data_IF_040656938415
#
_entry.id   IF_040656938415
#
_cell.length_a   1.000
_cell.length_b   1.000
_cell.length_c   1.000
_cell.angle_alpha   90.00
_cell.angle_beta   90.00
_cell.angle_gamma   90.00
#
_symmetry.space_group_name_H-M   'P 1'
#
loop_
_entity.id
_entity.type
_entity.pdbx_description
1 polymer ?
#
# COMPACT_ATOMS: atom_id res chain seq x y z
N UNK A 1 -14.49 8.00 -18.99
CA UNK A 1 -13.27 7.78 -17.84
C UNK A 1 -13.72 7.19 -16.87
N UNK A 2 -14.04 6.05 -17.20
CA UNK A 2 -14.25 5.61 -16.12
C UNK A 2 -13.24 3.69 -15.63
N UNK A 3 -12.43 3.58 -16.51
CA UNK A 3 -11.90 2.29 -16.52
C UNK A 3 -10.22 2.84 -15.95
N UNK A 4 -9.72 4.37 -15.77
CA UNK A 4 -8.52 4.39 -15.29
C UNK A 4 -8.20 4.32 -14.37
N UNK A 5 -9.22 4.39 -13.20
CA UNK A 5 -8.83 4.39 -11.36
C UNK A 5 -7.98 3.31 -10.89
N UNK A 6 -8.56 2.22 -11.38
CA UNK A 6 -7.45 0.79 -11.09
C UNK A 6 -6.12 0.86 -10.88
N UNK A 7 -6.30 1.11 -12.39
CA UNK A 7 -4.48 1.57 -13.08
C UNK A 7 -4.28 2.41 -12.23
N UNK A 8 -4.68 4.15 -11.92
CA UNK A 8 -3.91 4.67 -11.30
C UNK A 8 -4.08 4.19 -9.65
N UNK A 9 -4.63 3.73 -9.01
CA UNK A 9 -4.26 3.16 -7.85
C UNK A 9 -3.23 2.29 -7.71
N UNK A 10 -2.77 1.24 -8.62
CA UNK A 10 -2.13 0.11 -8.50
C UNK A 10 -0.84 1.08 -9.17
N UNK A 11 -0.72 1.92 -9.64
CA UNK A 11 0.41 2.46 -10.20
C UNK A 11 1.01 3.46 -9.03
N UNK A 12 0.16 4.19 -8.33
CA UNK A 12 0.15 4.91 -7.08
C UNK A 12 0.43 4.38 -5.75
N UNK A 13 0.26 3.06 -5.90
CA UNK A 13 0.56 2.20 -4.79
C UNK A 13 2.14 1.53 -5.04
N UNK A 14 2.15 1.11 -6.09
CA UNK A 14 4.00 0.33 -6.63
C UNK A 14 4.57 1.40 -6.56
N UNK A 15 4.06 2.78 -6.81
CA UNK A 15 5.45 4.20 -6.58
C UNK A 15 5.60 4.25 -5.16
N UNK A 16 4.34 4.48 -4.19
CA UNK A 16 4.99 4.28 -2.84
C UNK A 16 5.99 3.69 -2.56
N UNK A 17 5.11 2.24 -2.35
CA UNK A 17 6.55 0.96 -2.32
C UNK A 17 7.91 0.96 -2.47
N UNK A 18 7.92 1.68 -4.11
CA UNK A 18 9.02 1.71 -4.24
C UNK A 18 10.05 2.94 -3.57
N UNK A 19 9.22 4.16 -3.26
CA UNK A 19 9.50 5.10 -2.40
C UNK A 19 10.09 4.64 -0.44
N UNK A 20 8.79 3.71 -0.74
CA UNK A 20 9.46 3.40 1.10
C UNK A 20 11.01 2.15 1.28
N UNK A 21 10.83 1.65 -0.09
CA UNK A 21 11.82 0.83 -0.59
C UNK A 21 13.45 1.89 -0.20
N UNK A 22 13.87 2.93 -1.20
CA UNK A 22 14.35 3.37 -1.62
C UNK A 22 14.77 4.57 -0.36
N UNK A 23 13.76 5.01 0.95
CA UNK A 23 14.20 6.05 1.92
C UNK A 23 14.26 4.50 2.92
N UNK A 24 14.55 3.28 2.46
CA UNK A 24 15.04 2.52 3.55
C UNK A 24 14.62 2.14 4.83
N UNK A 25 13.18 1.71 4.48
CA UNK A 25 12.02 1.41 5.60
C UNK A 25 12.30 0.28 6.24
N UNK A 26 13.17 -0.87 5.68
CA UNK A 26 14.37 -1.83 6.60
C UNK A 26 15.25 -1.70 7.30
N UNK A 27 15.51 -0.10 7.42
CA UNK A 27 17.11 -0.10 8.26
C UNK A 27 16.67 0.16 9.14
N UNK A 28 17.77 -0.18 9.93
CA UNK A 28 17.67 0.96 11.21
C UNK A 28 16.94 2.35 11.68
N UNK A 29 16.24 2.43 12.70
CA UNK A 29 15.81 3.48 12.72
C UNK A 29 16.88 4.95 12.78
N UNK A 30 17.72 5.10 13.10
CA UNK A 30 19.03 5.83 12.52
C UNK A 30 19.16 6.21 11.65
N UNK A 31 19.29 5.01 10.87
CA UNK A 31 19.38 5.08 9.52
C UNK A 31 18.45 5.42 8.69
N UNK A 32 17.27 5.33 8.51
CA UNK A 32 16.20 5.43 7.98
C UNK A 32 16.45 7.55 7.25
N UNK A 33 16.25 7.26 6.14
CA UNK A 33 15.56 8.78 5.44
C UNK A 33 14.81 9.87 5.50
N UNK A 34 13.70 9.40 6.55
CA UNK A 34 12.82 9.36 6.71
C UNK A 34 12.11 9.12 8.37
N UNK A 35 11.52 10.12 8.98
CA UNK A 35 11.15 10.05 10.58
C UNK A 35 9.99 8.89 10.88
N UNK A 36 9.98 8.15 12.11
CA UNK A 36 9.15 7.06 11.57
C UNK A 36 7.70 7.76 11.57
N UNK A 37 6.72 8.17 12.30
CA UNK A 37 5.69 9.09 11.81
C UNK A 37 5.49 9.18 10.05
N UNK A 38 6.46 10.13 9.59
CA UNK A 38 6.49 10.02 7.96
C UNK A 38 6.04 8.59 7.26
N UNK A 39 6.73 7.83 7.68
CA UNK A 39 6.86 6.95 7.12
C UNK A 39 5.41 5.65 7.26
N UNK A 40 5.10 6.11 8.54
CA UNK A 40 4.03 5.21 9.01
C UNK A 40 2.79 5.81 8.18
N UNK A 41 2.71 7.01 7.93
CA UNK A 41 1.35 7.94 7.37
C UNK A 41 1.42 7.45 5.97
N UNK A 42 2.81 7.19 5.05
CA UNK A 42 2.60 7.04 4.11
C UNK A 42 2.38 5.47 3.92
N UNK A 43 3.02 4.77 4.26
CA UNK A 43 2.36 3.15 4.56
C UNK A 43 0.57 3.01 4.44
N UNK A 44 -0.32 4.13 5.48
CA UNK A 44 -1.02 3.96 5.67
C UNK A 44 -2.36 4.76 4.37
N UNK A 45 -1.42 5.65 3.85
CA UNK A 45 -1.87 6.45 2.79
C UNK A 45 -2.21 4.96 1.48
N UNK A 46 -0.55 4.56 1.69
CA UNK A 46 -0.44 3.55 0.41
C UNK A 46 -1.95 2.41 0.44
N UNK A 47 -2.21 2.09 1.95
CA UNK A 47 -2.87 1.05 1.98
C UNK A 47 -4.79 1.19 1.69
N UNK A 48 -4.90 2.57 2.00
CA UNK A 48 -5.82 3.10 1.64
C UNK A 48 -6.04 3.34 0.09
N UNK A 49 -5.07 4.13 -0.44
CA UNK A 49 -5.10 3.93 -1.48
C UNK A 49 -5.63 2.65 -2.64
N UNK A 50 -4.72 1.67 -2.15
CA UNK A 50 -4.37 0.64 -2.99
C UNK A 50 -5.61 -0.20 -2.47
N UNK A 51 -6.11 -0.18 -1.26
CA UNK A 51 -7.76 -0.81 -0.82
C UNK A 51 -9.08 -0.33 -1.71
N UNK A 52 -9.31 1.17 -1.95
CA UNK A 52 -9.82 1.57 -2.69
C UNK A 52 -10.21 1.33 -4.04
N UNK A 53 -8.44 1.05 -4.99
CA UNK A 53 -8.09 0.27 -5.97
C UNK A 53 -8.79 -1.11 -5.90
N UNK A 54 -8.45 -2.21 -5.41
CA UNK A 54 -9.07 -3.34 -4.71
C UNK A 54 -10.45 -3.39 -5.06
N UNK A 55 -11.57 -2.48 -4.17
CA UNK A 55 -12.59 -2.07 -4.47
C UNK A 55 -13.54 -2.12 -5.45
N UNK A 56 -13.05 -0.76 -5.76
CA UNK A 56 -13.37 -0.42 -7.75
C UNK A 56 -13.43 -1.68 -8.67
N UNK A 57 -11.74 -2.45 -8.34
CA UNK A 57 -11.68 -3.55 -9.45
C UNK A 57 -12.33 -4.77 -9.26
N UNK A 58 -12.72 -4.71 -8.09
CA UNK A 58 -13.46 -6.21 -7.62
C UNK A 58 -15.29 -5.59 -8.00
N UNK A 59 -15.76 -4.50 -7.65
CA UNK A 59 -16.92 -4.47 -8.04
C UNK A 59 -17.39 -4.48 -9.58
N UNK A 60 -16.19 -3.53 -10.15
CA UNK A 60 -16.12 -4.12 -11.28
C UNK A 60 -16.46 -5.59 -12.09
N UNK A 61 -15.50 -6.13 -11.47
CA UNK A 61 -15.29 -7.55 -11.97
C UNK A 61 -16.72 -8.37 -11.69
N UNK A 62 -17.73 -8.04 -10.93
CA UNK A 62 -18.81 -8.78 -10.51
C UNK A 62 -19.84 -8.43 -11.15
N UNK A 63 -19.63 -7.01 -11.75
CA UNK A 63 -20.91 -6.53 -13.22
C UNK A 63 -19.99 -7.01 -14.72
N UNK A 64 -19.32 -6.85 -15.20
CA UNK A 64 -18.51 -7.08 -16.50
C UNK A 64 -18.68 -8.60 -16.76
N UNK A 65 -18.80 -9.25 -17.66
CA UNK A 65 -18.40 -10.86 -18.05
C UNK A 65 -16.60 -10.78 -17.57
N UNK A 66 -16.13 -11.51 -16.95
CA UNK A 66 -14.94 -11.93 -16.04
C UNK A 66 -13.61 -11.62 -16.91
N UNK A 67 -13.02 -10.24 -16.94
CA UNK A 67 -12.07 -10.34 -17.89
C UNK A 67 -10.73 -10.49 -16.88
N UNK A 68 -9.92 -11.90 -17.18
CA UNK A 68 -8.73 -12.07 -16.44
C UNK A 68 -7.73 -10.85 -15.68
N UNK A 69 -8.05 -9.89 -16.67
CA UNK A 69 -6.84 -8.54 -16.68
C UNK A 69 -7.50 -7.76 -15.32
N UNK A 70 -9.27 -7.41 -14.98
CA UNK A 70 -8.91 -7.23 -13.71
C UNK A 70 -9.06 -7.82 -12.59
N UNK A 71 -9.85 -9.17 -12.58
CA UNK A 71 -8.98 -10.01 -11.44
C UNK A 71 -7.84 -9.89 -10.73
N UNK A 72 -6.88 -10.12 -12.02
CA UNK A 72 -5.45 -9.67 -11.94
C UNK A 72 -4.80 -8.03 -11.01
N UNK A 73 -5.40 -8.02 -11.43
CA UNK A 73 -5.52 -5.93 -10.93
C UNK A 73 -6.03 -6.00 -9.47
N UNK A 74 -7.23 -7.28 -9.17
CA UNK A 74 -7.51 -6.72 -7.88
C UNK A 74 -6.81 -7.30 -6.61
N UNK A 75 -6.06 -8.63 -7.48
CA UNK A 75 -4.78 -9.66 -6.58
C UNK A 75 -3.94 -8.68 -6.71
N UNK A 76 -3.21 -7.62 -7.41
CA UNK A 76 -2.59 -6.83 -7.26
C UNK A 76 -2.38 -5.82 -6.10
N UNK A 77 -3.88 -5.00 -6.47
CA UNK A 77 -4.20 -3.40 -5.08
C UNK A 77 -4.34 -4.68 -3.95
N UNK A 78 -4.99 -5.65 -3.75
CA UNK A 78 -5.28 -6.43 -2.56
C UNK A 78 -3.43 -6.84 -1.89
N UNK A 79 -2.75 -7.50 -2.72
CA UNK A 79 -1.43 -7.76 -2.45
C UNK A 79 -0.39 -6.54 -1.88
N UNK A 80 -0.63 -5.57 -2.63
CA UNK A 80 -0.19 -4.59 -2.26
C UNK A 80 -0.51 -3.69 -0.77
N UNK A 81 -1.97 -3.86 -0.42
CA UNK A 81 -2.84 -3.34 0.66
C UNK A 81 -2.25 -3.70 1.59
N UNK A 82 -2.37 -5.34 1.50
CA UNK A 82 -1.98 -6.31 2.67
C UNK A 82 -0.51 -5.90 2.89
N UNK A 83 0.30 -6.19 2.16
CA UNK A 83 1.69 -5.73 2.51
C UNK A 83 2.06 -4.41 3.05
N UNK A 84 1.11 -3.27 2.68
CA UNK A 84 1.26 -1.61 3.07
C UNK A 84 0.79 -1.75 4.54
N UNK A 85 -0.12 -2.55 5.20
CA UNK A 85 -0.90 -3.02 5.97
C UNK A 85 -0.24 -3.58 7.32
N UNK A 86 0.57 -4.65 6.64
CA UNK A 86 1.94 -5.63 7.57
C UNK A 86 2.77 -4.56 7.78
N UNK A 87 3.15 -3.63 6.78
CA UNK A 87 4.16 -2.76 7.07
C UNK A 87 3.94 -1.29 8.48
N UNK A 88 2.72 -1.08 8.25
CA UNK A 88 2.57 -0.33 9.23
C UNK A 88 2.20 -0.33 10.61
N UNK A 89 2.26 -2.11 10.59
CA UNK A 89 1.91 -2.56 12.24
C UNK A 89 3.05 -2.91 12.60
N UNK A 90 3.96 -3.25 11.68
CA UNK A 90 5.76 -3.51 12.11
C UNK A 90 6.23 -2.28 12.47
N UNK A 91 6.12 -1.37 11.57
CA UNK A 91 6.26 0.32 12.20
C UNK A 91 5.79 0.84 13.53
N UNK A 92 4.41 0.36 13.54
CA UNK A 92 3.66 0.85 15.17
C UNK A 92 4.22 -0.45 16.33
N UNK A 93 4.43 -1.29 16.07
CA UNK A 93 5.26 -1.76 17.23
C UNK A 93 6.99 -1.40 17.48
N UNK A 94 7.61 -0.28 16.42
CA UNK A 94 8.92 0.12 17.06
C UNK A 94 8.52 1.13 17.78
N UNK A 95 7.14 1.96 17.10
CA UNK A 95 7.47 3.12 18.06
C UNK A 95 6.44 2.44 19.02
N UNK A 96 5.91 2.04 19.99
CA UNK A 96 5.58 1.29 21.09
C UNK A 96 6.42 0.87 21.89
N UNK A 97 7.44 0.19 21.18
CA UNK A 97 8.99 -0.39 21.95
C UNK A 97 9.51 0.90 22.35
N UNK A 98 9.77 1.99 21.46
CA UNK A 98 10.19 3.04 21.79
C UNK A 98 9.61 4.74 22.77
N UNK A 99 8.31 3.93 23.30
CA UNK A 99 7.92 4.83 23.98
C UNK A 99 7.63 4.46 25.29
N UNK A 100 8.48 2.89 25.55
CA UNK A 100 8.27 2.02 26.94
C UNK A 100 9.86 2.21 27.32
N UNK A 101 11.19 2.82 26.50
CA UNK A 101 12.29 3.09 26.66
C UNK A 101 12.80 4.71 27.08
#
# INVERSE_FOLDING_TARGET
MKANFPWISAGLGLTLAMVLISSGVFRDPAERGFPLLTTLFITEFGFLVTAAGAFVSGRSSLVTKRRWSQILLTVVCGALALAFFILGLTLWQETAGQAAS
#
